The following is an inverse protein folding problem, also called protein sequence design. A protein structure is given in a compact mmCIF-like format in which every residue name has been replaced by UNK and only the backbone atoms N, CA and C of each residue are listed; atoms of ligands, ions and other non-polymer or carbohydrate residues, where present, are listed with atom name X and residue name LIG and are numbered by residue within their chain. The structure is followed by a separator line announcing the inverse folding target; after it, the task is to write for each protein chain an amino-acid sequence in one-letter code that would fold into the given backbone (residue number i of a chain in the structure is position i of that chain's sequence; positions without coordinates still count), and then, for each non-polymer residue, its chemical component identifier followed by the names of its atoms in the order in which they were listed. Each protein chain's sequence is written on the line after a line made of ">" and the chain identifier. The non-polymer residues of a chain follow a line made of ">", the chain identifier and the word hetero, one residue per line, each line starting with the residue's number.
data_IF_658305733767
#
_entry.id   IF_658305733767
#
_cell.length_a   1.000
_cell.length_b   1.000
_cell.length_c   1.000
_cell.angle_alpha   90.00
_cell.angle_beta   90.00
_cell.angle_gamma   90.00
#
_symmetry.space_group_name_H-M   'P 1'
#
loop_
_entity.id
_entity.type
_entity.pdbx_description
1 polymer ?
#
# COMPACT_ATOMS: atom_id res chain seq x y z
N UNK A 1 3.29 45.92 -10.09
CA UNK A 1 4.03 44.53 -9.44
C UNK A 1 3.26 43.57 -9.92
N UNK A 2 3.29 42.92 -11.10
CA UNK A 2 2.27 41.65 -10.95
C UNK A 2 2.14 40.60 -9.19
N UNK A 3 1.70 39.95 -8.66
CA UNK A 3 1.66 39.35 -7.31
C UNK A 3 2.23 38.55 -7.75
N UNK A 4 3.32 38.04 -7.19
CA UNK A 4 3.91 36.99 -7.38
C UNK A 4 3.51 35.53 -7.92
N UNK A 5 3.10 35.13 -9.17
CA UNK A 5 2.54 33.83 -9.31
C UNK A 5 3.20 32.66 -8.28
N UNK A 6 2.07 31.89 -7.49
CA UNK A 6 2.87 31.07 -6.60
C UNK A 6 3.44 29.77 -7.43
N UNK A 7 4.68 29.61 -7.22
CA UNK A 7 5.59 28.42 -7.67
C UNK A 7 4.54 27.14 -7.95
N UNK A 8 3.84 26.48 -8.60
CA UNK A 8 2.72 25.69 -8.55
C UNK A 8 3.50 24.09 -9.74
N UNK A 9 4.10 23.11 -8.85
CA UNK A 9 4.55 22.09 -9.43
C UNK A 9 3.52 21.19 -9.65
N UNK A 10 3.75 21.00 -10.90
CA UNK A 10 3.00 19.31 -11.72
C UNK A 10 3.25 18.56 -11.48
N UNK A 11 1.93 17.44 -11.26
CA UNK A 11 2.10 16.32 -11.16
C UNK A 11 1.58 15.18 -12.13
N UNK A 12 1.62 14.52 -12.90
CA UNK A 12 0.84 13.35 -13.64
C UNK A 12 -0.09 14.25 -14.80
N UNK A 13 0.82 15.00 -15.53
CA UNK A 13 -0.06 15.88 -16.40
C UNK A 13 -0.96 16.76 -16.12
N UNK A 14 -0.53 17.51 -14.75
CA UNK A 14 -1.73 18.72 -14.25
C UNK A 14 -2.38 18.31 -13.28
N UNK A 15 -3.12 16.78 -13.11
CA UNK A 15 -4.01 15.55 -11.90
C UNK A 15 -3.54 16.25 -10.67
N UNK A 16 -2.66 16.70 -10.31
CA UNK A 16 -2.07 16.78 -9.13
C UNK A 16 -0.86 18.28 -8.80
N UNK A 17 -0.98 18.79 -8.45
CA UNK A 17 -0.86 20.41 -8.18
C UNK A 17 0.11 20.47 -6.99
N UNK A 18 1.45 20.81 -6.76
CA UNK A 18 1.59 20.90 -5.65
C UNK A 18 2.10 22.85 -5.22
N UNK A 19 1.92 23.47 -4.53
CA UNK A 19 2.33 24.97 -3.86
C UNK A 19 3.31 24.43 -3.12
N UNK A 20 4.93 25.41 -3.42
CA UNK A 20 5.94 25.42 -3.19
C UNK A 20 5.79 25.85 -1.83
N UNK A 21 6.34 25.34 -0.60
CA UNK A 21 6.35 25.21 0.43
C UNK A 21 5.02 24.67 1.47
N UNK A 22 4.31 23.78 0.78
CA UNK A 22 2.77 23.26 1.07
C UNK A 22 3.47 21.37 1.02
N UNK A 23 4.02 21.19 2.16
CA UNK A 23 4.22 19.21 1.97
C UNK A 23 2.64 18.83 1.88
N UNK A 24 3.06 17.33 1.67
CA UNK A 24 2.21 16.16 1.71
C UNK A 24 1.41 16.43 3.48
N UNK A 25 -0.08 16.83 3.02
CA UNK A 25 -0.46 16.88 4.96
C UNK A 25 -0.92 15.51 5.55
N UNK A 26 -0.44 15.97 7.11
CA UNK A 26 0.15 14.75 7.80
C UNK A 26 -0.87 13.58 8.12
N UNK A 27 -2.15 13.92 7.51
CA UNK A 27 -3.59 13.17 7.65
C UNK A 27 -3.39 11.91 6.36
N UNK A 28 -2.98 12.78 5.63
CA UNK A 28 -2.56 12.14 3.83
C UNK A 28 -1.54 10.91 4.44
N UNK A 29 -0.80 11.30 4.57
CA UNK A 29 0.46 9.90 5.32
C UNK A 29 0.06 9.32 6.29
N UNK A 30 -1.13 9.29 6.69
CA UNK A 30 -1.35 7.99 7.70
C UNK A 30 -2.11 7.17 6.99
N UNK A 31 -2.44 7.69 5.66
CA UNK A 31 -3.15 6.47 4.64
C UNK A 31 -2.24 5.83 4.34
N UNK A 32 -0.81 5.76 4.21
CA UNK A 32 0.37 4.85 4.01
C UNK A 32 0.03 3.37 4.94
N UNK A 33 -0.01 4.27 6.65
CA UNK A 33 -0.09 3.17 7.44
C UNK A 33 -1.26 2.18 7.26
N UNK A 34 -2.42 2.98 7.06
CA UNK A 34 -3.85 2.15 7.06
C UNK A 34 -3.36 1.15 5.90
N UNK A 35 -3.85 1.54 4.50
CA UNK A 35 -3.12 0.78 3.32
C UNK A 35 -2.78 -0.46 3.60
N UNK A 36 -1.48 -0.14 3.75
CA UNK A 36 -0.15 -1.15 4.47
C UNK A 36 -1.00 -1.77 5.83
N UNK A 37 -1.45 -1.80 6.06
CA UNK A 37 -1.47 -2.69 7.54
C UNK A 37 -2.97 -3.08 7.08
N UNK A 38 -3.90 -2.37 6.36
CA UNK A 38 -5.22 -3.33 5.89
C UNK A 38 -4.31 -4.47 4.61
N UNK A 39 -3.66 -3.72 3.36
CA UNK A 39 -3.28 -5.15 2.74
C UNK A 39 -2.34 -6.27 3.46
N UNK A 40 -2.27 -5.86 4.63
CA UNK A 40 -0.88 -7.30 5.54
C UNK A 40 -2.16 -7.94 6.37
N UNK A 41 -3.03 -7.32 7.08
CA UNK A 41 -4.11 -8.37 7.35
C UNK A 41 -5.09 -8.92 6.85
N UNK A 42 -5.40 -8.49 5.46
CA UNK A 42 -5.91 -9.27 4.27
C UNK A 42 -5.66 -10.39 4.07
N UNK A 43 -3.69 -10.01 3.74
CA UNK A 43 -2.72 -11.26 3.80
C UNK A 43 -2.61 -12.41 4.31
N UNK A 44 -2.74 -11.78 5.50
CA UNK A 44 -2.76 -12.76 6.54
C UNK A 44 -3.78 -13.89 6.86
N UNK A 45 -5.17 -12.46 7.08
CA UNK A 45 -6.51 -13.58 7.12
C UNK A 45 -6.29 -14.92 5.90
N UNK A 46 -6.50 -14.11 4.87
CA UNK A 46 -6.45 -15.41 3.55
C UNK A 46 -5.16 -15.88 3.36
N UNK A 47 -3.95 -16.04 3.90
CA UNK A 47 -2.92 -16.36 3.55
C UNK A 47 -2.59 -17.76 2.86
N UNK A 48 -3.61 -18.76 3.35
CA UNK A 48 -4.15 -19.96 2.55
C UNK A 48 -5.33 -19.86 1.63
N UNK A 49 -5.91 -18.82 0.90
CA UNK A 49 -7.09 -19.07 0.15
C UNK A 49 -8.42 -19.01 1.24
N UNK A 50 -9.41 -18.99 0.75
CA UNK A 50 -11.09 -18.90 1.18
C UNK A 50 -11.19 -20.42 0.56
N UNK A 51 -11.01 -21.61 1.74
CA UNK A 51 -11.87 -22.74 1.06
C UNK A 51 -13.22 -23.25 1.59
N UNK A 52 -13.43 -22.18 2.87
CA UNK A 52 -14.74 -23.19 3.64
C UNK A 52 -15.52 -21.75 3.78
N UNK A 53 -15.56 -21.48 2.60
CA UNK A 53 -16.62 -20.03 2.29
C UNK A 53 -17.82 -20.57 1.18
N UNK A 54 -19.30 -20.82 1.77
CA UNK A 54 -19.88 -21.53 0.76
C UNK A 54 -20.59 -20.45 -0.08
N UNK A 55 -20.14 -19.46 -0.12
CA UNK A 55 -20.42 -18.67 -1.74
C UNK A 55 -19.81 -18.60 -2.90
N UNK A 56 -18.22 -19.05 -2.49
CA UNK A 56 -17.03 -19.45 -3.48
C UNK A 56 -17.66 -20.27 -3.94
N UNK A 57 -16.88 -19.83 -5.84
CA UNK A 57 -17.14 -21.06 -6.66
C UNK A 57 -16.53 -22.26 -6.79
N UNK A 58 -17.18 -23.51 -6.87
CA UNK A 58 -16.33 -24.63 -6.61
C UNK A 58 -14.95 -24.85 -7.08
N UNK A 59 -14.97 -24.44 -8.61
CA UNK A 59 -13.46 -24.11 -9.32
C UNK A 59 -12.38 -23.55 -8.33
N UNK A 60 -12.80 -22.45 -7.66
CA UNK A 60 -11.94 -21.22 -6.47
C UNK A 60 -11.47 -22.19 -5.19
N UNK A 61 -12.37 -22.91 -4.98
CA UNK A 61 -12.18 -23.59 -3.72
C UNK A 61 -11.36 -24.70 -3.85
N UNK A 62 -11.56 -25.48 -5.15
CA UNK A 62 -10.32 -26.49 -5.86
C UNK A 62 -9.16 -26.05 -5.30
N UNK A 63 -8.87 -24.87 -6.47
CA UNK A 63 -7.79 -24.10 -6.93
C UNK A 63 -7.03 -23.64 -5.58
N UNK A 64 -8.10 -23.05 -4.74
CA UNK A 64 -7.04 -22.62 -3.25
C UNK A 64 -6.96 -24.02 -2.23
N UNK A 65 -7.63 -25.13 -2.16
CA UNK A 65 -7.40 -26.46 -1.11
C UNK A 65 -5.91 -26.89 -1.60
N UNK A 66 -5.66 -26.95 -3.37
CA UNK A 66 -4.71 -27.47 -4.23
C UNK A 66 -3.60 -26.71 -4.00
N UNK A 67 -3.56 -25.47 -3.35
CA UNK A 67 -2.50 -24.07 -3.71
C UNK A 67 -2.08 -24.13 -1.76
N UNK A 68 -3.05 -24.29 -1.27
CA UNK A 68 -2.60 -24.12 0.71
C UNK A 68 -1.22 -24.31 0.79
N UNK A 69 -0.66 -25.46 -0.09
CA UNK A 69 0.55 -26.30 0.65
C UNK A 69 2.12 -25.86 0.63
N UNK A 70 2.22 -24.19 0.75
CA UNK A 70 3.14 -23.55 0.82
C UNK A 70 2.92 -22.47 2.02
N UNK A 71 2.94 -22.83 3.27
CA UNK A 71 2.88 -21.84 4.49
C UNK A 71 4.25 -21.39 4.48
N UNK A 72 5.35 -21.66 4.30
CA UNK A 72 6.67 -21.06 3.98
C UNK A 72 7.15 -20.29 3.04
N UNK A 73 6.46 -20.34 1.66
CA UNK A 73 6.35 -19.31 1.08
C UNK A 73 5.44 -17.83 1.18
N UNK A 74 4.06 -18.56 1.50
CA UNK A 74 3.34 -17.53 2.05
C UNK A 74 3.50 -16.64 3.20
N UNK A 75 4.95 -17.14 4.18
CA UNK A 75 5.64 -16.08 5.27
C UNK A 75 6.57 -15.73 4.58
N UNK A 76 7.38 -15.69 3.56
CA UNK A 76 8.81 -15.28 2.78
C UNK A 76 7.73 -13.81 2.37
N UNK A 77 6.69 -13.94 1.41
CA UNK A 77 5.42 -13.19 0.94
C UNK A 77 5.12 -12.00 2.21
N UNK A 78 4.36 -12.50 3.46
CA UNK A 78 4.71 -11.96 4.23
C UNK A 78 5.71 -10.94 4.76
N UNK A 79 6.67 -11.67 5.25
CA UNK A 79 8.03 -10.56 5.60
C UNK A 79 8.80 -9.72 4.18
N UNK A 80 8.31 -10.04 3.06
CA UNK A 80 8.55 -9.27 1.81
C UNK A 80 7.38 -7.91 1.79
N UNK A 81 6.49 -7.91 2.26
CA UNK A 81 5.12 -6.80 2.56
C UNK A 81 5.97 -5.75 3.75
N UNK A 82 6.04 -6.59 5.05
CA UNK A 82 6.41 -6.15 6.07
C UNK A 82 7.70 -5.40 5.83
N UNK A 83 8.79 -5.81 5.01
CA UNK A 83 10.17 -4.74 4.60
C UNK A 83 9.49 -3.93 4.00
N UNK A 84 8.78 -3.82 2.81
CA UNK A 84 8.36 -3.11 1.91
C UNK A 84 7.63 -1.84 2.15
N UNK A 85 6.45 -1.95 3.34
CA UNK A 85 5.72 -1.40 4.22
C UNK A 85 6.72 -0.16 4.99
N UNK A 86 7.82 -0.84 6.04
CA UNK A 86 9.03 -0.43 6.43
C UNK A 86 9.61 1.05 5.74
N UNK A 87 10.08 0.35 4.44
CA UNK A 87 10.65 1.14 3.35
C UNK A 87 9.89 2.23 3.02
N UNK A 88 8.59 2.12 2.86
CA UNK A 88 7.54 3.18 2.25
C UNK A 88 7.29 4.23 3.47
N UNK A 89 7.39 3.56 4.78
CA UNK A 89 7.10 4.66 5.80
C UNK A 89 7.94 5.47 6.22
N UNK A 90 9.54 4.80 6.07
CA UNK A 90 10.54 5.54 6.14
C UNK A 90 10.79 6.59 4.96
N UNK A 91 10.55 6.55 3.96
CA UNK A 91 10.64 7.61 2.86
C UNK A 91 9.52 8.41 3.12
N UNK A 92 8.14 8.03 3.63
CA UNK A 92 6.89 9.04 3.82
C UNK A 92 7.46 9.96 4.36
N UNK A 93 8.34 9.61 5.55
CA UNK A 93 8.42 10.55 7.09
C UNK A 93 9.75 10.87 6.90
N UNK A 94 10.46 10.59 5.75
CA UNK A 94 12.13 11.10 5.95
C UNK A 94 11.96 12.71 5.55
N UNK A 95 12.92 13.34 5.93
CA UNK A 95 12.88 15.21 5.12
C UNK A 95 13.21 14.79 3.87
N UNK A 96 12.73 15.18 2.74
CA UNK A 96 13.44 15.61 1.61
C UNK A 96 14.78 16.41 2.11
N UNK A 97 15.82 15.57 1.35
CA UNK A 97 16.70 15.96 0.66
C UNK A 97 16.80 17.25 -0.24
N UNK A 98 17.23 18.55 0.45
CA UNK A 98 17.05 19.63 -0.58
C UNK A 98 18.49 19.13 -2.15
#
# INVERSE_FOLDING_TARGET
>A
MQPDKPKIKEYAGGWITEREGTGVPGFLKLAYIVIAGSALTYFLVYMYGDVNQPDRGSLVRAMNAATEASGALMYAIAAMILIFGIVVLAFSFAKPHD
#
